data_IF_337056840219
#
_entry.id   IF_337056840219
#
_cell.length_a   1.000
_cell.length_b   1.000
_cell.length_c   1.000
_cell.angle_alpha   90.00
_cell.angle_beta   90.00
_cell.angle_gamma   90.00
#
_symmetry.space_group_name_H-M   'P 1'
#
loop_
_entity.id
_entity.type
_entity.pdbx_description
1 polymer ?
#
# COMPACT_ATOMS: atom_id res chain seq x y z
N UNK A 1 12.75 18.79 -25.89
CA UNK A 1 13.72 17.95 -24.83
C UNK A 1 12.54 16.99 -24.39
N UNK A 2 13.03 15.52 -24.49
CA UNK A 2 12.31 14.69 -24.43
C UNK A 2 12.04 14.22 -22.75
N UNK A 3 10.59 14.03 -22.51
CA UNK A 3 10.30 13.40 -20.48
C UNK A 3 11.32 12.40 -20.36
N UNK A 4 12.34 11.41 -21.36
CA UNK A 4 12.50 10.81 -20.64
C UNK A 4 14.26 10.52 -19.91
N UNK A 5 14.03 11.84 -19.24
CA UNK A 5 15.46 12.20 -18.32
C UNK A 5 15.05 12.37 -16.91
N UNK A 6 14.41 11.54 -15.83
CA UNK A 6 15.03 11.72 -14.49
C UNK A 6 14.27 10.57 -13.76
N UNK A 7 14.31 9.20 -14.17
CA UNK A 7 14.08 8.14 -13.59
C UNK A 7 15.06 7.90 -12.92
N UNK A 8 15.57 8.34 -11.19
CA UNK A 8 16.14 8.31 -10.65
C UNK A 8 15.64 7.21 -9.52
N UNK A 9 14.78 6.38 -9.81
CA UNK A 9 14.62 5.04 -9.02
C UNK A 9 15.59 3.95 -8.45
N UNK A 10 14.99 3.53 -7.89
CA UNK A 10 15.98 2.02 -7.39
C UNK A 10 15.28 1.38 -8.01
N UNK A 11 16.43 0.08 -8.69
CA UNK A 11 16.29 -0.23 -9.92
C UNK A 11 15.24 -2.10 -9.61
N UNK A 12 15.26 -1.79 -8.11
CA UNK A 12 14.34 -3.11 -7.67
C UNK A 12 13.09 -3.27 -6.78
N UNK A 13 12.73 -2.30 -7.42
CA UNK A 13 11.43 -2.53 -6.74
C UNK A 13 9.92 -2.48 -7.60
N UNK A 14 9.11 -3.77 -7.69
CA UNK A 14 8.33 -4.03 -8.73
C UNK A 14 7.21 -2.84 -8.91
N UNK A 15 7.74 -2.12 -9.81
CA UNK A 15 6.84 -0.44 -10.02
C UNK A 15 5.37 -1.23 -10.60
N UNK A 16 4.39 0.31 -10.47
CA UNK A 16 3.20 -0.46 -11.16
C UNK A 16 3.56 -0.31 -12.91
N UNK A 17 3.21 -1.58 -13.42
CA UNK A 17 3.20 -1.71 -15.16
C UNK A 17 3.11 -0.48 -15.51
N UNK A 18 3.79 0.41 -16.57
CA UNK A 18 3.35 1.52 -17.53
C UNK A 18 1.92 1.30 -18.22
N UNK A 19 2.19 -0.13 -18.54
CA UNK A 19 0.69 -0.20 -18.90
C UNK A 19 -0.43 0.57 -17.86
N UNK A 20 -0.29 0.46 -16.53
CA UNK A 20 -1.75 0.56 -16.19
C UNK A 20 -2.15 2.17 -16.39
N UNK A 21 -0.91 3.01 -16.54
CA UNK A 21 -1.06 4.30 -17.42
C UNK A 21 -1.98 4.32 -18.62
N UNK A 22 -1.61 3.40 -19.57
CA UNK A 22 -2.20 2.69 -20.57
C UNK A 22 -3.71 3.03 -20.58
N UNK A 23 -4.31 2.18 -19.53
CA UNK A 23 -5.78 2.01 -19.36
C UNK A 23 -6.40 2.74 -18.27
N UNK A 24 -5.87 3.61 -17.65
CA UNK A 24 -5.88 4.70 -16.54
C UNK A 24 -7.29 3.72 -15.45
N UNK A 25 -6.81 2.52 -15.09
CA UNK A 25 -7.78 1.83 -13.99
C UNK A 25 -7.64 2.11 -12.47
N UNK A 26 -8.13 2.81 -11.62
CA UNK A 26 -8.17 3.45 -10.63
C UNK A 26 -7.81 2.01 -9.53
N UNK A 27 -6.71 2.38 -8.51
CA UNK A 27 -6.74 1.46 -7.72
C UNK A 27 -7.96 0.50 -6.68
N UNK A 28 -9.34 1.21 -7.18
CA UNK A 28 -10.53 0.88 -6.39
C UNK A 28 -10.97 0.04 -7.34
N UNK A 29 -10.93 0.11 -8.82
CA UNK A 29 -11.34 -0.88 -10.01
C UNK A 29 -10.36 -2.03 -9.52
N UNK A 30 -9.38 -2.49 -9.73
CA UNK A 30 -8.34 -3.48 -9.87
C UNK A 30 -9.02 -4.29 -8.48
N UNK A 31 -9.27 -3.42 -6.99
CA UNK A 31 -8.94 -4.29 -6.08
C UNK A 31 -10.38 -4.99 -6.20
N UNK A 32 -11.59 -4.45 -6.25
CA UNK A 32 -12.84 -4.99 -6.75
C UNK A 32 -12.68 -6.25 -7.71
N UNK A 33 -11.75 -6.10 -8.83
CA UNK A 33 -11.63 -7.40 -9.43
C UNK A 33 -10.65 -8.20 -9.00
N UNK A 34 -9.70 -8.06 -8.00
CA UNK A 34 -8.64 -9.05 -7.26
C UNK A 34 -9.63 -9.61 -6.28
N UNK A 35 -10.48 -9.33 -5.54
CA UNK A 35 -11.15 -9.69 -4.40
C UNK A 35 -9.73 -8.89 -3.19
N UNK A 36 -9.54 -7.77 -3.26
CA UNK A 36 -8.59 -7.56 -2.09
C UNK A 36 -9.06 -6.02 -1.75
N UNK A 37 -8.62 -5.71 -0.85
CA UNK A 37 -9.27 -4.01 -0.65
C UNK A 37 -7.76 -3.31 -1.22
N UNK A 38 -8.15 -1.74 -1.57
CA UNK A 38 -7.55 -0.92 -2.31
C UNK A 38 -6.01 -0.68 -1.70
N UNK A 39 -5.94 -0.58 -0.37
CA UNK A 39 -4.29 -0.50 0.12
C UNK A 39 -3.44 -1.97 0.04
N UNK A 40 -4.42 -2.89 -0.02
CA UNK A 40 -3.78 -4.10 -0.14
C UNK A 40 -3.13 -4.26 -1.94
N UNK A 41 -3.90 -4.11 -2.32
CA UNK A 41 -3.85 -4.46 -3.62
C UNK A 41 -2.55 -3.40 -4.23
N UNK A 42 -2.99 -1.69 -3.65
CA UNK A 42 -1.63 -0.97 -4.28
C UNK A 42 -0.65 -1.49 -3.71
N UNK A 43 -0.33 -2.03 -1.90
CA UNK A 43 1.14 -2.85 -1.62
C UNK A 43 1.79 -3.65 -2.73
N UNK A 44 0.69 -4.32 -3.57
CA UNK A 44 1.43 -5.39 -4.31
C UNK A 44 2.12 -4.42 -5.25
N UNK A 45 1.53 -3.37 -5.93
CA UNK A 45 2.49 -2.86 -6.83
C UNK A 45 3.21 -2.30 -6.74
N UNK A 46 3.64 -2.48 -5.31
CA UNK A 46 5.11 -1.91 -4.86
C UNK A 46 5.61 -2.46 -4.05
N UNK A 47 5.53 -3.77 -4.41
CA UNK A 47 6.51 -5.40 -3.91
C UNK A 47 6.16 -5.41 -2.52
N UNK A 48 5.03 -4.78 -1.84
CA UNK A 48 4.98 -4.72 -0.40
C UNK A 48 3.73 -6.04 -0.21
N UNK A 49 3.26 -6.71 -0.97
CA UNK A 49 1.86 -7.84 -0.49
C UNK A 49 2.53 -8.50 -1.42
N UNK A 50 2.40 -10.00 -1.59
CA UNK A 50 1.98 -11.05 -2.03
C UNK A 50 1.68 -11.37 -2.51
N UNK A 51 1.28 -11.45 -3.80
CA UNK A 51 0.07 -11.97 -4.95
C UNK A 51 0.21 -13.09 -4.71
N UNK A 52 -1.14 -13.81 -4.46
CA UNK A 52 -2.17 -15.43 -4.78
C UNK A 52 -1.62 -15.67 -6.29
N UNK A 53 -1.72 -17.24 -6.79
CA UNK A 53 -2.20 -17.13 -8.17
C UNK A 53 -3.02 -17.02 -8.70
N UNK A 54 -4.36 -16.57 -7.70
CA UNK A 54 -5.54 -16.01 -8.09
C UNK A 54 -5.41 -14.52 -8.65
N UNK A 55 -4.86 -13.50 -7.91
CA UNK A 55 -4.75 -12.28 -8.07
C UNK A 55 -3.66 -12.05 -9.36
N UNK A 56 -2.37 -12.98 -9.79
CA UNK A 56 -2.43 -13.20 -10.98
C UNK A 56 -2.44 -13.49 -12.17
N UNK A 57 -3.43 -14.66 -12.01
CA UNK A 57 -4.71 -14.11 -12.66
C UNK A 57 -5.78 -13.73 -13.16
N UNK A 58 -6.08 -13.31 -12.42
CA UNK A 58 -6.96 -11.50 -12.03
C UNK A 58 -6.73 -10.69 -12.91
N UNK A 59 -5.04 -10.13 -12.28
CA UNK A 59 -4.56 -8.86 -12.42
C UNK A 59 -4.10 -9.24 -14.62
N UNK A 60 -3.74 -10.34 -14.20
CA UNK A 60 -3.06 -10.99 -16.02
C UNK A 60 -4.40 -10.40 -16.74
N UNK A 61 -5.80 -10.75 -16.84
CA UNK A 61 -6.76 -10.79 -17.18
C UNK A 61 -7.39 -9.30 -17.69
N UNK A 62 -7.16 -8.61 -16.61
CA UNK A 62 -7.92 -7.24 -16.72
C UNK A 62 -6.72 -6.53 -16.80
N UNK A 63 -5.28 -6.31 -16.80
CA UNK A 63 -4.07 -5.67 -17.65
C UNK A 63 -4.02 -5.77 -18.89
N UNK A 64 -4.71 -6.66 -19.45
CA UNK A 64 -4.13 -7.96 -20.29
C UNK A 64 -2.37 -7.91 -20.65
N UNK A 65 -1.91 -8.47 -19.49
CA UNK A 65 -0.75 -8.75 -19.05
C UNK A 65 -0.33 -10.06 -19.49
N UNK A 66 0.55 -10.50 -20.25
CA UNK A 66 0.84 -12.67 -20.11
C UNK A 66 0.68 -12.69 -19.03
N UNK A 67 -0.06 -13.25 -18.86
CA UNK A 67 0.30 -14.12 -17.11
C UNK A 67 1.52 -14.63 -16.79
N UNK A 68 2.51 -15.17 -17.31
CA UNK A 68 3.72 -15.63 -17.70
C UNK A 68 4.77 -14.37 -16.79
N UNK A 69 4.44 -13.17 -17.38
CA UNK A 69 5.41 -11.81 -17.32
C UNK A 69 4.83 -11.47 -15.36
N UNK A 70 3.75 -11.90 -15.47
CA UNK A 70 3.29 -10.89 -14.34
C UNK A 70 3.74 -12.08 -12.79
N UNK A 71 3.60 -13.69 -13.18
CA UNK A 71 4.59 -14.86 -12.61
C UNK A 71 5.43 -14.51 -12.08
N UNK A 72 6.65 -13.92 -13.10
CA UNK A 72 8.06 -13.76 -12.93
C UNK A 72 8.34 -12.40 -12.13
N UNK A 73 7.67 -11.60 -12.17
CA UNK A 73 7.48 -10.49 -11.10
C UNK A 73 7.16 -10.64 -10.07
N UNK A 74 5.83 -11.37 -9.85
CA UNK A 74 5.27 -11.19 -8.65
C UNK A 74 5.24 -12.19 -8.13
N UNK A 75 5.41 -13.50 -8.05
CA UNK A 75 6.05 -14.56 -7.68
C UNK A 75 7.27 -15.01 -6.81
N UNK A 76 7.24 -15.74 -6.32
CA UNK A 76 8.53 -15.96 -4.50
C UNK A 76 7.25 -14.63 -3.08
N UNK A 77 8.52 -14.32 -2.65
CA UNK A 77 8.35 -14.19 -1.18
C UNK A 77 8.43 -12.27 -1.19
N UNK A 78 7.83 -11.35 -1.13
CA UNK A 78 8.29 -9.90 -1.26
C UNK A 78 9.32 -9.50 -0.74
N UNK A 79 10.11 -9.15 -0.67
CA UNK A 79 11.09 -8.12 0.07
C UNK A 79 11.00 -6.62 0.45
N UNK A 80 9.89 -6.82 1.74
CA UNK A 80 9.52 -5.78 1.95
C UNK A 80 10.46 -4.69 2.70
N UNK A 81 9.68 -3.07 2.63
CA UNK A 81 10.71 -2.06 3.21
C UNK A 81 11.69 -1.70 2.68
N UNK A 82 11.62 -1.83 1.41
CA UNK A 82 12.77 -1.18 0.43
C UNK A 82 12.10 0.23 -0.55
N UNK A 83 10.94 0.00 -0.67
CA UNK A 83 9.76 1.08 -1.56
C UNK A 83 10.53 2.95 -0.42
N UNK A 84 10.32 2.71 0.67
CA UNK A 84 10.45 4.20 1.31
C UNK A 84 11.61 4.45 2.01
N UNK A 85 13.18 5.23 1.63
CA UNK A 85 13.88 5.60 2.34
C UNK A 85 13.33 6.48 3.53
N UNK A 86 14.20 5.54 4.59
CA UNK A 86 13.78 6.69 6.13
C UNK A 86 14.70 7.55 6.59
N UNK A 87 14.71 8.36 6.76
CA UNK A 87 13.27 9.13 6.84
C UNK A 87 12.20 9.46 5.27
N UNK A 88 11.18 9.27 5.46
CA UNK A 88 10.56 9.53 4.38
C UNK A 88 10.67 10.98 3.87
N UNK A 89 11.16 10.94 2.40
CA UNK A 89 11.56 12.31 1.79
C UNK A 89 9.76 12.93 0.98
N UNK A 90 8.87 11.97 0.80
CA UNK A 90 7.85 12.20 0.28
C UNK A 90 6.62 13.11 1.19
N UNK A 91 5.70 13.98 1.05
CA UNK A 91 5.36 15.36 2.18
C UNK A 91 3.90 14.07 2.61
N UNK A 92 3.51 13.44 1.78
CA UNK A 92 2.28 12.79 2.60
C UNK A 92 2.54 11.67 3.36
N UNK A 93 3.22 10.90 2.76
CA UNK A 93 4.05 9.71 3.87
C UNK A 93 4.65 10.29 4.89
N UNK A 94 5.54 11.66 4.90
CA UNK A 94 6.28 12.57 6.19
C UNK A 94 4.66 12.41 7.47
N UNK A 95 3.84 12.58 6.73
CA UNK A 95 3.19 12.45 8.00
C UNK A 95 2.53 11.77 8.63
N UNK A 96 2.36 10.37 7.96
CA UNK A 96 2.08 9.11 9.08
C UNK A 96 3.01 9.13 9.44
N UNK A 97 4.62 9.41 9.30
CA UNK A 97 5.99 9.03 10.05
C UNK A 97 6.16 9.70 11.23
N UNK A 98 5.40 11.35 10.77
CA UNK A 98 5.29 12.47 11.87
C UNK A 98 4.13 12.01 12.76
N UNK A 99 3.00 11.43 12.48
CA UNK A 99 1.94 11.13 13.61
C UNK A 99 2.45 10.24 14.63
N UNK A 100 3.62 9.07 14.02
CA UNK A 100 4.02 7.82 14.87
C UNK A 100 5.11 8.70 15.75
N UNK A 101 5.69 9.48 15.40
CA UNK A 101 6.80 10.10 15.89
C UNK A 101 6.16 10.93 17.24
N UNK A 102 4.97 11.92 17.24
CA UNK A 102 4.54 12.48 17.88
C UNK A 102 3.32 12.15 19.14
N UNK A 103 2.47 10.92 18.67
CA UNK A 103 1.59 10.05 19.75
C UNK A 103 2.23 8.36 19.67
N UNK A 104 3.58 8.35 19.79
CA UNK A 104 4.10 6.74 19.95
C UNK A 104 4.12 6.35 21.20
N UNK A 105 4.33 7.54 21.96
CA UNK A 105 4.27 6.87 23.45
C UNK A 105 2.31 6.80 24.09
N UNK A 106 2.18 8.20 22.68
CA UNK A 106 0.46 8.02 23.82
C UNK A 106 -0.18 6.85 23.06
N UNK A 107 -0.42 6.56 21.96
CA UNK A 107 -0.68 5.22 21.59
C UNK A 107 -0.04 3.96 22.42
N UNK A 108 1.38 3.56 22.71
CA UNK A 108 1.50 2.99 23.62
C UNK A 108 0.67 2.45 25.06
N UNK A 109 1.03 3.70 25.61
CA UNK A 109 0.34 4.30 27.26
C UNK A 109 -1.79 3.76 26.42
N UNK A 110 -2.46 3.79 26.03
CA UNK A 110 -3.65 3.73 25.63
C UNK A 110 -3.77 2.45 25.67
N UNK A 111 -2.76 1.56 24.33
CA UNK A 111 -3.24 0.43 24.49
C UNK A 111 -2.93 -0.97 25.96
N UNK A 112 -1.42 -0.10 26.68
CA UNK A 112 -0.96 -1.21 27.42
C UNK A 112 -2.41 -1.05 28.68
N UNK A 113 -2.93 0.05 28.68
CA UNK A 113 -4.01 0.39 29.50
C UNK A 113 -5.19 -0.82 29.20
N UNK A 114 -5.90 -0.91 27.94
CA UNK A 114 -6.96 -1.79 27.26
C UNK A 114 -6.64 -2.92 27.29
N UNK A 115 -5.15 -3.44 26.78
CA UNK A 115 -4.99 -4.26 26.47
C UNK A 115 -3.95 -5.86 27.20
N UNK A 116 -3.37 -4.49 28.43
CA UNK A 116 -2.12 -5.45 28.72
C UNK A 116 -0.68 -5.33 28.07
N UNK A 117 0.19 -6.13 28.67
CA UNK A 117 1.39 -5.72 28.33
C UNK A 117 1.28 -6.63 27.00
N UNK A 118 1.99 -6.12 25.65
CA UNK A 118 1.90 -6.46 24.49
C UNK A 118 1.98 -5.45 23.37
N UNK A 119 1.67 -5.62 22.38
CA UNK A 119 1.76 -4.75 20.84
C UNK A 119 0.48 -4.87 19.71
N UNK A 120 0.01 -4.58 19.49
CA UNK A 120 -0.26 -4.64 17.98
C UNK A 120 -0.06 -5.15 16.71
N UNK A 121 -0.29 -6.47 16.18
CA UNK A 121 0.51 -7.01 15.34
C UNK A 121 0.53 -5.88 13.91
N UNK A 122 1.57 -6.18 13.39
CA UNK A 122 1.72 -5.34 11.73
C UNK A 122 1.65 -6.66 10.45
N UNK A 123 1.61 -7.85 10.89
CA UNK A 123 1.19 -9.27 10.24
C UNK A 123 -0.25 -9.58 10.51
N UNK A 124 -0.52 -9.85 11.40
CA UNK A 124 -2.26 -10.13 11.46
C UNK A 124 -2.76 -9.00 11.56
N UNK A 125 -2.63 -8.31 10.01
CA UNK A 125 -3.32 -6.65 10.44
C UNK A 125 -3.92 -6.45 8.67
N UNK A 126 -5.08 -5.33 8.91
CA UNK A 126 -5.38 -4.90 8.09
C UNK A 126 -5.40 -2.94 8.12
N UNK A 127 -5.28 -2.60 7.06
CA UNK A 127 -5.59 -1.45 6.83
C UNK A 127 -6.60 -1.00 5.85
N UNK A 128 -7.07 0.30 5.63
CA UNK A 128 -8.09 0.70 4.96
C UNK A 128 -7.73 2.47 4.85
N UNK A 129 -8.37 2.89 3.74
CA UNK A 129 -8.43 4.65 3.66
C UNK A 129 -9.67 4.63 3.31
N UNK A 130 -10.44 5.76 3.77
CA UNK A 130 -11.63 6.15 3.70
C UNK A 130 -11.67 7.86 3.70
N UNK A 131 -12.93 8.35 2.86
CA UNK A 131 -13.19 9.67 2.89
C UNK A 131 -14.36 9.79 3.15
N UNK A 132 -14.21 11.34 4.21
CA UNK A 132 -15.10 11.38 4.94
C UNK A 132 -14.97 13.03 4.58
N UNK A 133 -16.66 13.98 4.46
CA UNK A 133 -17.24 14.98 4.30
C UNK A 133 -17.54 15.38 5.60
N UNK A 134 -17.09 16.36 6.19
CA UNK A 134 -17.98 17.16 7.44
C UNK A 134 -18.96 18.03 7.23
N UNK A 135 -19.89 18.48 8.03
CA UNK A 135 -20.79 18.99 7.89
C UNK A 135 -20.64 20.42 7.20
N UNK A 136 -19.42 21.02 7.36
CA UNK A 136 -18.56 22.75 6.89
C UNK A 136 -18.47 21.93 5.38
N UNK A 137 -18.32 21.27 4.90
CA UNK A 137 -17.65 20.43 3.38
C UNK A 137 -16.11 20.56 3.52
N UNK A 138 -15.47 20.43 4.56
CA UNK A 138 -14.19 20.02 4.44
C UNK A 138 -14.11 18.21 4.47
N UNK A 139 -13.25 17.86 3.32
CA UNK A 139 -12.71 16.25 2.86
C UNK A 139 -11.89 16.03 4.63
N UNK A 140 -11.74 14.72 5.14
CA UNK A 140 -10.82 14.37 5.72
C UNK A 140 -10.67 12.74 5.31
N UNK A 141 -9.08 12.43 5.32
CA UNK A 141 -8.57 11.41 4.83
C UNK A 141 -8.78 10.47 6.24
N UNK A 142 -9.55 9.23 6.49
CA UNK A 142 -9.75 8.46 7.27
C UNK A 142 -9.21 7.17 7.41
N UNK A 143 -7.58 6.76 8.27
CA UNK A 143 -7.23 5.98 7.81
C UNK A 143 -7.29 4.87 8.90
N UNK A 144 -7.85 3.25 8.93
CA UNK A 144 -8.12 2.78 9.71
C UNK A 144 -7.08 2.15 9.94
N UNK A 145 -6.18 1.58 11.37
CA UNK A 145 -5.39 0.49 11.66
C UNK A 145 -6.31 -0.52 12.05
N UNK A 146 -6.14 -1.90 11.50
CA UNK A 146 -6.85 -3.23 12.41
C UNK A 146 -5.36 -4.01 12.75
N UNK A 147 -4.76 -4.08 13.87
CA UNK A 147 -4.42 -5.02 14.18
C UNK A 147 -4.49 -6.20 14.99
N UNK A 148 -3.95 -7.90 15.32
CA UNK A 148 -4.69 -8.49 16.32
C UNK A 148 -3.52 -7.72 17.38
N UNK A 149 -4.23 -7.83 19.22
CA UNK A 149 -3.27 -7.73 19.64
C UNK A 149 -2.81 -8.77 20.21
#
# INVERSE_FOLDING_TARGET
MSLATLDVRPQNIPHPPTDRAAKKFSFEQIAQHIGRNEVATAAIFYGQAKASPEDITNLASLLEIPQEVLEDQLSGFPDRGKSVEMPPKEPLIYRLYEIVQNYGYAYKAVLNEKFGDGIMSAISFSTKVEKETDADGNNWAVITLRGKW
#
